data_IF_325349999725
#
_entry.id   IF_325349999725
#
_cell.length_a   1.000
_cell.length_b   1.000
_cell.length_c   1.000
_cell.angle_alpha   90.00
_cell.angle_beta   90.00
_cell.angle_gamma   90.00
#
_symmetry.space_group_name_H-M   'P 1'
#
loop_
_entity.id
_entity.type
_entity.pdbx_description
1 polymer ?
#
# COMPACT_ATOMS: atom_id res chain seq x y z
N UNK A 1 -1.34 13.57 -31.05
CA UNK A 1 -1.13 14.52 -29.65
C UNK A 1 -0.39 13.05 -28.78
N UNK A 2 1.02 13.62 -28.58
CA UNK A 2 1.34 12.16 -27.58
C UNK A 2 0.56 12.40 -26.07
N UNK A 3 0.09 11.02 -26.16
CA UNK A 3 -0.62 10.62 -25.56
C UNK A 3 -0.05 10.42 -23.49
N UNK A 4 -0.58 11.04 -22.95
CA UNK A 4 -0.47 11.50 -21.78
C UNK A 4 -0.52 10.15 -20.36
N UNK A 5 1.36 9.97 -20.31
CA UNK A 5 1.08 8.61 -19.57
C UNK A 5 0.01 8.48 -18.44
N UNK A 6 0.10 7.51 -17.51
CA UNK A 6 -0.79 7.37 -16.32
C UNK A 6 0.33 7.03 -15.24
N UNK A 7 -0.49 7.25 -13.57
CA UNK A 7 0.52 7.16 -13.00
C UNK A 7 -0.46 6.26 -12.11
N UNK A 8 -0.53 4.89 -11.69
CA UNK A 8 -0.69 3.60 -11.13
C UNK A 8 -0.29 3.90 -9.69
N UNK A 9 -1.50 4.26 -8.84
CA UNK A 9 -1.45 4.51 -7.49
C UNK A 9 -1.94 3.39 -6.45
N UNK A 10 -0.64 2.30 -5.88
CA UNK A 10 -1.38 1.32 -5.25
C UNK A 10 -1.25 1.34 -3.86
N UNK A 11 -2.24 0.88 -3.11
CA UNK A 11 -2.33 0.54 -1.50
C UNK A 11 -1.80 -0.70 -1.60
N UNK A 12 -1.19 -0.92 -0.58
CA UNK A 12 -0.45 -2.29 -0.38
C UNK A 12 -1.95 -3.42 0.59
N UNK A 13 -2.15 -3.12 2.10
CA UNK A 13 -2.40 -3.87 3.19
C UNK A 13 -3.89 -3.70 2.36
N UNK A 14 -4.78 -5.31 2.90
CA UNK A 14 -6.18 -5.56 1.97
C UNK A 14 -5.74 -5.45 0.62
N UNK A 15 -5.04 -4.79 -0.16
CA UNK A 15 -5.42 -4.28 -1.93
C UNK A 15 -4.46 -5.41 -2.49
N UNK A 16 -2.79 -5.09 -2.48
CA UNK A 16 -2.11 -5.75 -3.08
C UNK A 16 -1.33 -7.41 -1.86
N UNK A 17 -2.26 -7.21 -0.66
CA UNK A 17 -2.32 -8.35 0.23
C UNK A 17 -2.85 -8.61 0.02
N UNK A 18 -4.13 -9.63 -0.31
CA UNK A 18 -5.21 -9.86 -0.14
C UNK A 18 -5.97 -10.26 1.43
N UNK A 19 -6.90 -9.74 2.27
CA UNK A 19 -7.04 -10.00 3.38
C UNK A 19 -6.20 -10.35 4.36
N UNK A 20 -5.52 -9.19 4.67
CA UNK A 20 -3.99 -9.29 5.20
C UNK A 20 -3.20 -8.21 5.05
N UNK A 21 -2.37 -7.76 5.60
CA UNK A 21 -1.28 -6.65 5.93
C UNK A 21 -0.23 -6.84 6.75
N UNK A 22 0.71 -6.20 5.70
CA UNK A 22 2.44 -6.20 6.52
C UNK A 22 2.39 -6.53 7.95
N UNK A 23 2.08 -5.53 8.89
CA UNK A 23 2.30 -5.97 10.16
C UNK A 23 1.47 -7.27 10.96
N UNK A 24 0.58 -8.16 9.92
CA UNK A 24 -0.03 -9.45 10.13
C UNK A 24 1.23 -10.37 10.00
N UNK A 25 1.27 -10.34 8.67
CA UNK A 25 2.63 -11.06 8.20
C UNK A 25 3.73 -11.23 8.96
N UNK A 26 4.24 -9.68 9.68
CA UNK A 26 5.47 -9.85 10.26
C UNK A 26 5.18 -10.40 11.30
N UNK A 27 4.10 -10.17 11.76
CA UNK A 27 3.52 -11.07 13.07
C UNK A 27 3.70 -12.39 13.30
N UNK A 28 3.33 -12.75 12.13
CA UNK A 28 3.01 -13.95 12.51
C UNK A 28 4.37 -14.82 12.27
N UNK A 29 5.24 -14.36 11.93
CA UNK A 29 7.22 -14.92 11.80
C UNK A 29 7.83 -14.77 13.13
N UNK A 30 7.01 -13.89 13.95
CA UNK A 30 7.51 -13.80 15.42
C UNK A 30 6.13 -14.79 16.35
N UNK A 31 5.38 -15.43 15.69
CA UNK A 31 4.21 -16.14 16.82
C UNK A 31 3.58 -15.15 17.71
N UNK A 32 3.26 -13.92 17.01
CA UNK A 32 2.30 -12.51 17.80
C UNK A 32 0.96 -12.38 17.13
N UNK A 33 0.80 -13.43 16.56
CA UNK A 33 -0.46 -13.35 16.10
C UNK A 33 -2.25 -12.56 16.46
N UNK A 34 -1.81 -13.16 18.04
CA UNK A 34 -2.96 -12.51 18.76
C UNK A 34 -2.58 -11.40 19.18
N UNK A 35 -1.47 -10.69 19.41
CA UNK A 35 -1.09 -9.67 20.14
C UNK A 35 -1.09 -8.16 18.76
N UNK A 36 -0.79 -8.81 17.35
CA UNK A 36 -1.02 -8.08 15.83
C UNK A 36 -3.00 -7.83 16.23
N UNK A 37 -3.35 -8.63 16.45
CA UNK A 37 -5.00 -8.86 15.93
C UNK A 37 -5.71 -7.99 17.23
N UNK A 38 -5.13 -7.72 18.41
CA UNK A 38 -5.49 -7.12 19.46
C UNK A 38 -4.98 -5.19 19.17
N UNK A 39 -3.85 -5.10 18.57
CA UNK A 39 -3.38 -3.79 18.26
C UNK A 39 -4.29 -3.69 16.87
N UNK A 40 -4.34 -3.91 15.94
CA UNK A 40 -5.80 -4.11 14.97
C UNK A 40 -6.47 -3.58 15.22
N UNK A 41 -7.37 -4.43 16.25
CA UNK A 41 -8.93 -4.25 17.12
C UNK A 41 -8.79 -2.30 17.64
N UNK A 42 -7.27 -2.11 18.26
CA UNK A 42 -7.29 -0.53 19.00
C UNK A 42 -7.72 -0.13 17.96
N UNK A 43 -6.17 0.32 17.08
CA UNK A 43 -6.37 0.95 15.39
C UNK A 43 -7.57 1.00 15.42
N UNK A 44 -8.30 0.28 14.97
CA UNK A 44 -9.81 0.39 14.28
C UNK A 44 -11.03 0.48 14.77
N UNK A 45 -10.86 0.60 16.04
CA UNK A 45 -11.94 0.37 16.83
C UNK A 45 -11.89 1.40 18.29
N UNK A 46 -10.76 2.14 18.41
CA UNK A 46 -10.43 2.67 19.69
C UNK A 46 -9.83 4.49 18.96
N UNK A 47 -9.70 4.27 17.94
CA UNK A 47 -9.11 5.50 17.87
C UNK A 47 -7.58 5.43 17.60
N UNK A 48 -6.89 4.88 17.91
CA UNK A 48 -5.52 4.79 18.15
C UNK A 48 -4.46 5.31 16.68
N UNK A 49 -4.02 6.25 16.88
CA UNK A 49 -3.05 6.79 15.59
C UNK A 49 -2.40 5.89 15.16
N UNK A 50 -1.90 6.30 13.37
CA UNK A 50 -0.71 5.61 12.80
C UNK A 50 0.32 5.66 13.58
N UNK A 51 1.00 6.67 13.99
CA UNK A 51 1.90 6.89 14.97
C UNK A 51 2.13 5.98 16.07
N UNK A 52 1.10 6.15 17.04
CA UNK A 52 0.76 5.02 18.22
C UNK A 52 0.78 3.67 18.21
N UNK A 53 0.08 3.07 16.69
CA UNK A 53 0.10 1.87 16.34
C UNK A 53 1.97 1.69 15.90
N UNK A 54 2.53 2.39 15.30
CA UNK A 54 3.92 2.02 15.19
C UNK A 54 4.83 1.81 16.19
N UNK A 55 4.66 2.74 17.65
CA UNK A 55 5.10 2.76 18.50
C UNK A 55 4.94 1.22 19.37
N UNK A 56 3.76 0.70 19.73
CA UNK A 56 3.17 -0.59 19.93
C UNK A 56 3.96 -1.75 19.02
N UNK A 57 3.41 -1.80 17.88
CA UNK A 57 4.20 -2.81 16.71
C UNK A 57 5.57 -2.89 17.06
N UNK A 58 6.09 -1.85 16.73
CA UNK A 58 7.96 -1.91 17.32
C UNK A 58 8.13 -2.47 18.29
N UNK A 59 7.20 -2.37 19.66
CA UNK A 59 7.71 -3.02 21.24
C UNK A 59 7.52 -4.35 20.83
N UNK A 60 6.49 -4.63 19.86
CA UNK A 60 6.15 -6.30 19.75
C UNK A 60 7.09 -6.77 18.73
N UNK A 61 7.32 -6.26 18.19
CA UNK A 61 8.69 -6.42 16.94
C UNK A 61 10.02 -6.61 17.36
N UNK A 62 10.49 -6.25 18.75
CA UNK A 62 11.78 -5.36 19.44
C UNK A 62 12.72 -6.61 18.70
N UNK A 63 12.69 -8.67 18.74
CA UNK A 63 13.46 -9.12 18.16
C UNK A 63 13.73 -9.73 16.83
N UNK A 64 12.38 -8.14 15.83
CA UNK A 64 12.28 -8.73 14.82
C UNK A 64 13.69 -8.69 13.65
N UNK A 65 14.10 -9.73 12.79
CA UNK A 65 15.23 -9.81 11.79
C UNK A 65 14.93 -9.25 10.92
N UNK A 66 16.05 -9.13 9.79
CA UNK A 66 15.79 -8.73 8.57
C UNK A 66 15.26 -10.07 7.60
N UNK A 67 15.44 -11.56 7.93
CA UNK A 67 15.38 -12.57 7.46
C UNK A 67 13.85 -12.79 7.68
N UNK A 68 13.59 -12.13 8.84
CA UNK A 68 11.99 -12.42 9.06
C UNK A 68 10.75 -11.44 8.38
N UNK A 69 11.31 -10.76 8.16
CA UNK A 69 10.97 -9.84 7.24
C UNK A 69 10.63 -10.03 5.94
N UNK A 70 11.57 -10.66 5.46
CA UNK A 70 12.10 -12.19 4.01
C UNK A 70 10.80 -12.47 4.13
N UNK A 71 10.86 -13.22 5.01
CA UNK A 71 9.71 -14.67 4.67
C UNK A 71 8.50 -14.39 5.37
N UNK A 72 8.52 -12.47 5.56
CA UNK A 72 6.97 -11.98 5.82
C UNK A 72 6.76 -11.71 4.75
N UNK A 73 7.34 -11.04 3.81
CA UNK A 73 7.35 -10.23 2.58
C UNK A 73 6.68 -11.72 1.75
N UNK A 74 7.65 -13.00 1.35
CA UNK A 74 7.47 -13.46 0.53
C UNK A 74 6.36 -14.75 0.62
N UNK A 75 6.19 -14.36 2.19
CA UNK A 75 4.78 -15.87 2.47
C UNK A 75 3.13 -14.79 2.14
N UNK A 76 3.42 -13.78 2.34
CA UNK A 76 2.42 -12.65 2.08
C UNK A 76 1.00 -12.93 1.16
N UNK A 77 -0.19 -13.50 1.05
CA UNK A 77 -1.04 -13.75 0.79
C UNK A 77 -0.89 -12.50 -1.04
N UNK A 78 -0.22 -12.47 -1.44
CA UNK A 78 -0.14 -11.15 -2.43
C UNK A 78 -1.14 -11.39 -3.78
N UNK A 79 -2.02 -10.76 -4.37
CA UNK A 79 -2.82 -11.28 -5.17
C UNK A 79 -1.52 -11.84 -6.26
N UNK A 80 -2.50 -12.50 -7.52
CA UNK A 80 -1.78 -13.18 -8.38
C UNK A 80 -1.86 -12.05 -9.55
N UNK A 81 -0.53 -11.88 -10.21
CA UNK A 81 -0.09 -10.97 -11.53
C UNK A 81 0.29 -9.89 -11.29
N UNK A 82 0.54 -9.45 -10.10
CA UNK A 82 0.98 -8.16 -9.91
C UNK A 82 2.58 -7.32 -10.46
N UNK A 83 3.50 -8.46 -11.00
CA UNK A 83 4.39 -8.53 -11.89
C UNK A 83 4.50 -8.09 -13.08
N UNK A 84 3.80 -9.12 -13.60
CA UNK A 84 2.82 -9.14 -15.25
C UNK A 84 2.15 -7.72 -15.67
N UNK A 85 1.31 -7.44 -14.61
CA UNK A 85 0.75 -5.81 -14.94
C UNK A 85 1.51 -4.40 -14.51
N UNK A 86 2.28 -4.95 -13.44
CA UNK A 86 3.48 -3.48 -13.57
C UNK A 86 4.51 -3.63 -14.99
N UNK A 87 4.76 -5.49 -15.71
CA UNK A 87 5.50 -4.77 -16.28
C UNK A 87 4.53 -4.58 -17.43
N UNK A 88 3.54 -4.96 -18.00
CA UNK A 88 2.31 -4.21 -18.62
C UNK A 88 2.48 -2.41 -18.60
N UNK A 89 2.22 -2.18 -17.68
CA UNK A 89 2.12 -0.72 -17.31
C UNK A 89 3.32 -0.10 -17.89
N UNK A 90 4.54 -0.72 -17.65
CA UNK A 90 5.78 -0.27 -18.27
C UNK A 90 5.91 0.08 -19.61
N UNK A 91 5.48 -1.13 -19.82
CA UNK A 91 5.55 -1.49 -21.64
C UNK A 91 4.71 -0.34 -22.51
N UNK A 92 3.57 -0.16 -21.77
CA UNK A 92 2.67 1.35 -22.41
C UNK A 92 3.91 2.58 -21.93
N UNK A 93 4.63 2.89 -21.36
CA UNK A 93 5.61 4.19 -20.58
C UNK A 93 5.09 4.57 -19.89
N UNK A 94 3.44 3.97 -18.96
CA UNK A 94 2.82 4.64 -17.72
C UNK A 94 3.90 4.16 -16.56
N UNK A 95 3.49 4.54 -15.35
CA UNK A 95 4.49 4.87 -14.28
C UNK A 95 2.87 3.80 -13.07
N UNK A 96 3.59 3.30 -12.09
CA UNK A 96 3.11 1.71 -10.94
C UNK A 96 4.11 2.93 -9.59
N UNK A 97 3.09 2.66 -8.72
CA UNK A 97 4.02 3.14 -7.56
C UNK A 97 3.21 2.69 -6.33
N UNK A 98 3.49 2.10 -5.33
CA UNK A 98 2.89 1.71 -3.60
C UNK A 98 2.92 3.06 -3.11
N UNK A 99 1.78 3.46 -2.46
CA UNK A 99 1.74 3.96 -1.35
C UNK A 99 0.87 3.86 0.22
N UNK A 100 1.70 3.35 1.05
CA UNK A 100 0.87 2.65 1.97
C UNK A 100 1.28 3.23 3.76
N UNK A 101 0.86 2.98 4.30
CA UNK A 101 1.04 3.11 6.23
C UNK A 101 1.85 2.37 6.63
N UNK A 102 1.94 1.02 6.07
CA UNK A 102 2.64 -0.38 6.56
C UNK A 102 4.20 0.23 6.53
N UNK A 103 5.66 -0.36 7.37
CA UNK A 103 6.89 -0.42 6.79
C UNK A 103 7.48 0.09 6.08
N UNK A 104 8.10 1.02 5.54
CA UNK A 104 9.17 1.00 4.68
C UNK A 104 10.12 0.13 4.24
N UNK A 105 10.55 -0.43 5.40
CA UNK A 105 11.22 -1.86 4.87
C UNK A 105 10.35 -3.04 4.56
N UNK A 106 9.52 -2.74 4.29
CA UNK A 106 8.25 -3.99 3.95
C UNK A 106 8.13 -3.26 2.34
N UNK A 107 7.75 -2.68 2.37
CA UNK A 107 6.96 -1.72 1.23
C UNK A 107 8.18 -1.55 -0.02
N UNK A 108 9.60 -1.29 0.62
CA UNK A 108 10.51 -0.63 -0.57
C UNK A 108 11.04 -2.32 -1.08
N UNK A 109 10.54 -3.06 -0.61
CA UNK A 109 10.74 -4.66 -1.45
C UNK A 109 9.64 -4.77 -2.75
N UNK A 110 9.26 -3.94 -3.04
CA UNK A 110 8.12 -3.73 -4.47
C UNK A 110 9.18 -3.62 -5.42
N UNK A 111 9.98 -2.63 -4.99
CA UNK A 111 10.50 -2.20 -6.17
C UNK A 111 11.66 -3.50 -7.09
N UNK A 112 11.90 -4.30 -6.25
CA UNK A 112 12.58 -5.50 -7.13
C UNK A 112 11.26 -6.43 -8.01
N UNK A 113 9.96 -5.92 -7.76
CA UNK A 113 8.85 -6.26 -8.24
C UNK A 113 8.69 -5.36 -9.64
N UNK A 114 9.18 -4.60 -9.53
CA UNK A 114 8.93 -3.52 -10.84
C UNK A 114 8.33 -2.35 -10.37
N UNK A 115 7.80 -1.85 -9.12
CA UNK A 115 7.36 -0.57 -9.05
C UNK A 115 8.55 0.52 -9.05
N UNK A 116 7.57 1.81 -9.89
CA UNK A 116 8.55 2.93 -10.31
C UNK A 116 9.19 3.58 -8.80
N UNK A 117 8.02 3.33 -7.62
CA UNK A 117 8.13 3.96 -6.85
C UNK A 117 7.56 3.11 -5.49
N UNK A 118 7.86 2.99 -4.05
CA UNK A 118 7.59 2.41 -3.50
C UNK A 118 7.65 3.37 -1.69
N UNK A 119 6.55 3.72 -1.43
CA UNK A 119 6.55 4.56 -0.20
C UNK A 119 5.56 4.12 0.95
N UNK A 120 6.23 4.00 1.93
CA UNK A 120 6.15 3.46 3.38
C UNK A 120 6.32 4.53 4.55
N UNK A 121 5.66 4.24 5.68
CA UNK A 121 5.67 4.90 6.77
C UNK A 121 7.32 4.88 7.73
N UNK A 122 8.45 5.76 7.44
CA UNK A 122 9.69 5.38 7.87
C UNK A 122 10.04 4.82 9.35
N UNK A 123 10.39 3.80 9.84
CA UNK A 123 10.96 3.07 10.53
C UNK A 123 12.72 2.69 11.06
N UNK A 124 12.94 2.70 12.18
CA UNK A 124 14.59 2.75 12.48
C UNK A 124 15.09 1.15 11.61
N UNK A 125 16.14 1.21 11.40
CA UNK A 125 17.00 -0.10 10.97
C UNK A 125 17.13 -1.22 11.74
N UNK A 126 16.68 -2.42 11.37
CA UNK A 126 16.93 -3.67 11.61
C UNK A 126 18.23 -3.88 12.08
N UNK A 127 18.73 -4.72 13.36
CA UNK A 127 18.08 -4.12 14.52
C UNK A 127 17.03 -3.42 14.73
N UNK A 128 16.34 -3.05 15.69
CA UNK A 128 16.10 -2.17 16.16
C UNK A 128 16.19 -1.89 17.75
N UNK A 129 17.59 -0.64 17.17
CA UNK A 129 18.12 0.11 18.36
C UNK A 129 17.87 1.02 18.99
N UNK A 130 16.69 2.33 18.07
CA UNK A 130 16.05 3.53 18.33
C UNK A 130 14.73 3.33 17.83
N UNK A 131 13.89 3.88 19.04
CA UNK A 131 12.68 4.89 19.08
C UNK A 131 11.97 4.87 17.83
N UNK A 132 10.95 4.98 17.03
CA UNK A 132 10.07 5.69 16.44
C UNK A 132 10.39 6.73 16.38
N UNK A 133 10.44 7.13 15.19
CA UNK A 133 10.27 8.70 14.87
C UNK A 133 8.73 8.96 14.18
N UNK A 134 8.32 9.45 15.34
CA UNK A 134 6.32 9.76 14.83
C UNK A 134 6.63 10.02 13.94
N UNK A 135 7.39 11.79 13.39
CA UNK A 135 7.18 12.37 12.49
C UNK A 135 7.13 11.43 10.78
N UNK A 136 8.16 10.27 11.27
CA UNK A 136 8.05 10.07 9.69
C UNK A 136 6.69 8.71 9.39
N UNK A 137 5.87 8.78 10.37
CA UNK A 137 4.77 7.81 9.88
C UNK A 137 3.96 8.49 9.18
N UNK A 138 3.42 7.63 7.98
CA UNK A 138 2.03 8.11 7.34
C UNK A 138 0.93 8.18 7.77
N UNK A 139 0.02 8.77 7.38
CA UNK A 139 -0.97 8.89 8.00
C UNK A 139 -1.73 8.87 6.78
N UNK A 140 -2.89 8.81 6.54
CA UNK A 140 -4.20 8.85 5.39
C UNK A 140 -3.98 9.79 4.40
N UNK A 141 -3.75 11.05 4.78
CA UNK A 141 -3.61 12.88 4.33
C UNK A 141 -2.47 12.66 3.78
N UNK A 142 -1.30 12.00 3.97
CA UNK A 142 0.28 11.79 3.52
C UNK A 142 -0.07 11.15 1.98
N UNK A 143 -0.89 10.16 1.56
CA UNK A 143 -1.50 9.89 0.97
C UNK A 143 -1.43 10.62 -0.75
N UNK A 144 -2.35 11.10 -0.43
CA UNK A 144 -2.24 12.27 -1.21
C UNK A 144 -0.59 13.26 -1.49
N UNK A 145 -0.07 14.19 -0.59
CA UNK A 145 1.08 14.81 -0.12
C UNK A 145 2.12 13.77 -1.62
N UNK A 146 1.96 12.42 -1.15
CA UNK A 146 3.05 11.42 -2.06
C UNK A 146 2.25 11.40 -3.19
N UNK A 147 0.95 11.27 -3.61
CA UNK A 147 0.50 11.10 -5.38
C UNK A 147 1.44 12.27 -5.82
N UNK A 148 0.64 13.63 -5.72
CA UNK A 148 1.21 15.01 -5.94
C UNK A 148 2.60 14.67 -6.35
N UNK A 149 3.60 14.28 -5.32
CA UNK A 149 4.91 14.83 -5.39
C UNK A 149 5.23 13.31 -6.50
N UNK A 150 5.12 12.73 -7.11
CA UNK A 150 5.41 11.55 -7.47
C UNK A 150 4.81 12.16 -8.82
N UNK A 151 3.39 12.78 -9.03
CA UNK A 151 3.04 13.45 -10.44
C UNK A 151 3.64 14.37 -10.91
N UNK A 152 4.72 15.11 -9.98
CA UNK A 152 5.63 16.31 -10.62
C UNK A 152 7.13 15.68 -10.94
N UNK A 153 7.66 14.65 -10.26
CA UNK A 153 8.23 14.01 -10.31
C UNK A 153 8.65 13.22 -11.77
N UNK A 154 7.53 12.34 -12.19
CA UNK A 154 6.83 11.76 -13.27
C UNK A 154 6.22 12.69 -14.88
N UNK A 155 6.20 13.39 -14.07
CA UNK A 155 5.74 14.44 -15.14
C UNK A 155 4.13 14.25 -16.00
N UNK A 156 3.75 13.95 -14.49
CA UNK A 156 2.11 13.09 -14.86
C UNK A 156 1.14 14.33 -14.40
N UNK A 157 -0.25 14.41 -14.93
CA UNK A 157 -1.15 15.23 -13.86
C UNK A 157 -2.04 14.45 -13.29
N UNK A 158 -2.63 14.59 -12.17
CA UNK A 158 -3.57 14.31 -10.85
C UNK A 158 -4.57 13.62 -11.92
N UNK A 159 -5.06 14.02 -13.41
CA UNK A 159 -5.79 13.75 -14.07
C UNK A 159 -5.83 12.09 -14.93
N UNK A 160 -4.59 11.88 -14.80
CA UNK A 160 -3.89 11.35 -15.57
C UNK A 160 -3.75 9.93 -14.74
N UNK A 161 -3.76 10.13 -13.00
CA UNK A 161 -3.74 9.00 -12.06
C UNK A 161 -4.97 8.00 -11.83
N UNK A 162 -4.65 6.92 -11.64
CA UNK A 162 -5.83 6.28 -11.15
C UNK A 162 -4.84 5.12 -9.86
N UNK A 163 -5.57 5.13 -8.75
CA UNK A 163 -5.89 4.92 -7.55
C UNK A 163 -6.13 3.28 -7.31
N UNK A 164 -6.03 2.36 -6.88
CA UNK A 164 -6.47 1.10 -6.27
C UNK A 164 -5.85 1.17 -4.52
N UNK A 165 -6.72 0.91 -3.87
CA UNK A 165 -6.89 0.50 -2.61
C UNK A 165 -8.59 -0.44 -2.10
N UNK A 166 -8.27 -0.74 -0.58
CA UNK A 166 -9.33 -1.07 0.21
C UNK A 166 -10.36 -0.71 1.41
N UNK A 167 -9.49 0.38 1.58
CA UNK A 167 -10.10 0.84 3.19
C UNK A 167 -10.29 2.62 3.01
N UNK A 168 -10.85 2.52 4.23
CA UNK A 168 -10.86 4.01 4.45
C UNK A 168 -9.35 5.35 4.21
N UNK A 169 -8.59 4.16 4.33
CA UNK A 169 -7.54 5.27 4.51
C UNK A 169 -6.74 5.70 2.89
N UNK A 170 -7.57 4.56 1.91
CA UNK A 170 -7.78 5.55 0.53
C UNK A 170 -9.00 6.33 -0.22
N UNK A 171 -9.60 7.16 1.03
CA UNK A 171 -10.98 7.50 0.39
C UNK A 171 -10.33 9.15 0.03
N UNK A 172 -9.39 9.68 0.68
CA UNK A 172 -8.51 11.00 -0.07
C UNK A 172 -8.01 11.26 -1.32
N UNK A 173 -7.85 9.81 -1.30
CA UNK A 173 -6.44 9.98 -2.89
C UNK A 173 -8.05 9.57 -4.05
N UNK A 174 -8.66 8.83 -3.54
CA UNK A 174 -9.93 8.08 -4.61
C UNK A 174 -10.61 9.67 -4.58
N UNK A 175 -10.81 10.68 -3.82
CA UNK A 175 -11.25 11.79 -3.94
C UNK A 175 -10.97 12.91 -4.93
N UNK A 176 -9.44 12.42 -5.46
CA UNK A 176 -8.56 13.37 -6.03
C UNK A 176 -8.21 13.16 -7.81
N UNK A 177 -8.49 11.73 -7.67
CA UNK A 177 -8.20 11.00 -8.87
C UNK A 177 -9.59 10.99 -9.97
N UNK A 178 -9.44 10.79 -11.17
CA UNK A 178 -10.79 10.37 -12.29
C UNK A 178 -11.06 8.64 -11.94
N UNK A 179 -9.66 8.35 -11.93
CA UNK A 179 -10.25 6.87 -11.43
C UNK A 179 -9.52 6.32 -10.36
N UNK A 180 -10.25 4.87 -9.86
CA UNK A 180 -10.15 4.75 -8.48
C UNK A 180 -10.95 3.55 -8.88
N UNK A 181 -10.27 1.75 -7.99
CA UNK A 181 -10.81 0.88 -7.79
C UNK A 181 -10.47 0.52 -6.53
N UNK A 182 -11.86 0.52 -6.03
CA UNK A 182 -12.29 -0.40 -4.62
C UNK A 182 -11.83 -2.03 -4.92
N UNK A 183 -10.59 -2.36 -4.61
CA UNK A 183 -9.97 -3.94 -4.34
C UNK A 183 -10.56 -5.01 -2.94
N UNK A 184 -11.21 -5.56 -3.36
CA UNK A 184 -11.74 -6.22 -1.90
C UNK A 184 -12.53 -5.69 -0.75
N UNK A 185 -12.29 -4.31 -0.90
CA UNK A 185 -12.73 -3.39 0.29
C UNK A 185 -13.96 -3.42 1.29
N UNK A 186 -14.31 -3.04 1.66
CA UNK A 186 -15.37 -2.73 2.54
C UNK A 186 -16.95 -2.03 1.89
N UNK A 187 -18.00 -1.91 1.92
CA UNK A 187 -18.77 -1.07 1.37
C UNK A 187 -18.61 0.56 1.23
N UNK A 188 -18.33 0.91 2.48
CA UNK A 188 -17.61 2.22 2.95
C UNK A 188 -17.08 3.17 1.35
N UNK A 189 -15.64 1.92 1.56
CA UNK A 189 -14.73 2.86 0.58
C UNK A 189 -14.98 2.49 -0.95
N UNK A 190 -15.95 1.09 -1.52
CA UNK A 190 -16.87 0.92 -2.43
C UNK A 190 -17.52 1.61 -3.02
N UNK A 191 -18.55 2.51 -2.07
CA UNK A 191 -19.15 3.61 -2.65
C UNK A 191 -18.52 4.97 -2.82
N UNK A 192 -17.26 5.16 -3.15
CA UNK A 192 -16.17 6.35 -3.33
C UNK A 192 -15.84 5.77 -4.54
N UNK A 193 -15.37 5.14 -4.88
CA UNK A 193 -14.37 4.30 -6.10
C UNK A 193 -15.31 4.37 -7.18
N UNK A 194 -15.29 4.70 -8.46
CA UNK A 194 -15.27 4.26 -9.73
C UNK A 194 -15.56 3.17 -10.38
N UNK A 195 -14.59 1.91 -9.84
CA UNK A 195 -15.06 0.57 -10.12
C UNK A 195 -14.44 -0.39 -8.57
N UNK A 196 -15.24 -1.35 -8.39
CA UNK A 196 -14.85 -1.93 -7.69
C UNK A 196 -14.86 -3.60 -7.86
N UNK A 197 -13.90 -4.38 -7.45
CA UNK A 197 -13.66 -5.54 -7.56
C UNK A 197 -13.34 -6.59 -6.37
N UNK A 198 -13.63 -7.71 -6.17
CA UNK A 198 -13.73 -8.82 -5.66
C UNK A 198 -13.21 -9.69 -5.94
N UNK A 199 -11.80 -10.44 -5.63
CA UNK A 199 -11.39 -11.67 -6.59
C UNK A 199 -9.72 -11.58 -5.58
N UNK A 200 -8.79 -12.27 -6.75
CA UNK A 200 -7.48 -12.36 -6.47
C UNK A 200 -6.24 -12.52 -7.66
N UNK A 201 -6.58 -11.71 -8.55
CA UNK A 201 -5.74 -11.07 -9.74
C UNK A 201 -5.96 -9.91 -9.94
N UNK A 202 -4.80 -8.92 -10.07
CA UNK A 202 -4.54 -8.15 -10.39
C UNK A 202 -4.94 -7.64 -11.80
N UNK A 203 -4.41 -8.39 -12.51
CA UNK A 203 -5.18 -8.39 -14.34
C UNK A 203 -6.11 -8.26 -14.40
N UNK A 204 -7.38 -8.67 -13.74
CA UNK A 204 -8.88 -8.57 -14.08
C UNK A 204 -8.88 -7.16 -13.25
N UNK A 205 -8.32 -6.68 -11.83
CA UNK A 205 -8.84 -5.58 -11.73
C UNK A 205 -7.86 -4.06 -12.51
N UNK A 206 -6.29 -4.59 -13.19
CA UNK A 206 -6.50 -3.96 -14.19
C UNK A 206 -7.19 -3.42 -15.36
N UNK A 207 -7.89 -4.47 -15.69
CA UNK A 207 -8.64 -4.41 -16.74
C UNK A 207 -9.91 -3.78 -16.73
N UNK A 208 -10.02 -3.40 -15.64
CA UNK A 208 -11.58 -2.10 -15.54
C UNK A 208 -11.08 -1.35 -15.69
N UNK A 209 -9.66 -0.96 -15.73
CA UNK A 209 -9.72 1.07 -15.48
C UNK A 209 -9.31 1.30 -17.28
N UNK A 210 -9.11 0.00 -18.15
CA UNK A 210 -9.22 -0.26 -19.45
C UNK A 210 -7.47 0.29 -19.85
N UNK A 211 -7.40 0.51 -21.34
CA UNK A 211 -6.58 0.94 -22.08
C UNK A 211 -6.60 2.03 -22.21
N UNK A 212 -5.66 2.76 -23.01
CA UNK A 212 -5.53 4.31 -23.10
C UNK A 212 -6.28 4.36 -24.07
N UNK A 213 -7.87 5.60 -24.33
CA UNK A 213 -8.34 5.99 -25.28
C UNK A 213 -7.36 7.14 -25.74
#
# INVERSE_FOLDING_TARGET
MASTRRLHLFDLDGTLIRGSAAAVEISRQLGLGAEIAALERDFLNRGLTPDEFAVRARELWAELTAQQVEAAFEGAPWLLGIREVWADIRKQGDYCAVISLSPDFFVSRLLDWGAHAAHGSRWPALPFTEPIDRTGILSPAAKVKIANRLCAEFGVGLDDCVAYGDSMSDAEIFAVVPRSVAVNADHHLAGLSTHTYSGSDLREVYELVGPRQ
#
